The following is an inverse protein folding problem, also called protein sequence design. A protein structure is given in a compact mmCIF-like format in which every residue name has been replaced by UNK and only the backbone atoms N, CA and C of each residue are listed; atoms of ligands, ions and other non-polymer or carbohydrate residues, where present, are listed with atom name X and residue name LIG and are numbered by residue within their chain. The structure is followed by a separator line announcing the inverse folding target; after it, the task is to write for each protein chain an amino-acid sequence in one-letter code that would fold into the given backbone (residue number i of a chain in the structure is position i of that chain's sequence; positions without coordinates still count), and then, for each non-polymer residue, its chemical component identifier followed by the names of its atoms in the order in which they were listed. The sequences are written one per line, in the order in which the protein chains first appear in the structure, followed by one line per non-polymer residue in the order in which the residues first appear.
data_IF_541295841920
#
_entry.id   IF_541295841920
#
_cell.length_a   1.000
_cell.length_b   1.000
_cell.length_c   1.000
_cell.angle_alpha   90.00
_cell.angle_beta   90.00
_cell.angle_gamma   90.00
#
_symmetry.space_group_name_H-M   'P 1'
#
loop_
_entity.id
_entity.type
_entity.pdbx_description
1 polymer ?
#
# COMPACT_ATOMS: atom_id res chain seq x y z
N UNK A 1 -46.43 -34.81 26.64
CA UNK A 1 -45.05 -34.58 26.12
C UNK A 1 -44.08 -33.97 26.44
N UNK A 2 -42.77 -34.16 27.43
CA UNK A 2 -42.19 -33.68 27.94
C UNK A 2 -40.79 -33.12 27.67
N UNK A 3 -40.87 -31.32 27.89
CA UNK A 3 -39.20 -30.61 27.48
C UNK A 3 -38.61 -31.30 28.69
N UNK A 4 -37.33 -31.86 28.16
CA UNK A 4 -35.98 -32.10 28.75
C UNK A 4 -35.48 -30.78 28.74
N UNK A 5 -35.42 -29.99 29.86
CA UNK A 5 -34.64 -29.37 30.38
C UNK A 5 -32.67 -29.73 30.32
N UNK A 6 -32.62 -29.20 29.96
CA UNK A 6 -31.14 -29.38 29.92
C UNK A 6 -30.01 -28.58 31.51
N UNK A 7 -29.94 -29.41 31.76
CA UNK A 7 -29.46 -29.22 33.15
C UNK A 7 -27.86 -29.41 32.59
N UNK A 8 -27.41 -27.93 32.90
CA UNK A 8 -25.93 -27.43 32.54
C UNK A 8 -25.34 -27.63 33.78
N UNK A 9 -24.74 -28.84 34.24
CA UNK A 9 -23.82 -28.86 35.56
C UNK A 9 -22.22 -28.19 35.35
N UNK A 10 -22.22 -27.94 36.81
CA UNK A 10 -21.08 -26.65 37.03
C UNK A 10 -19.81 -27.10 36.87
N UNK A 11 -19.47 -28.72 36.95
CA UNK A 11 -18.52 -29.25 36.52
C UNK A 11 -17.83 -29.94 35.54
N UNK A 12 -18.62 -29.04 34.35
CA UNK A 12 -17.44 -29.68 33.36
C UNK A 12 -16.22 -29.05 32.93
N UNK A 13 -15.43 -29.35 33.63
CA UNK A 13 -13.86 -29.15 33.67
C UNK A 13 -13.73 -29.14 32.14
N UNK A 14 -13.44 -30.27 31.32
CA UNK A 14 -14.12 -30.62 29.81
C UNK A 14 -14.13 -29.40 29.08
N UNK A 15 -15.12 -29.18 29.42
CA UNK A 15 -15.61 -28.52 28.47
C UNK A 15 -15.09 -26.75 28.89
N UNK A 16 -14.83 -26.43 29.73
CA UNK A 16 -13.80 -25.41 29.78
C UNK A 16 -12.57 -25.33 29.19
N UNK A 17 -11.61 -26.51 29.67
CA UNK A 17 -10.69 -26.80 28.77
C UNK A 17 -10.61 -26.87 27.14
N UNK A 18 -11.99 -27.12 26.59
CA UNK A 18 -12.13 -27.07 25.41
C UNK A 18 -12.58 -25.63 24.80
N UNK A 19 -13.30 -25.61 25.61
CA UNK A 19 -13.10 -23.81 25.11
C UNK A 19 -12.32 -23.00 25.57
N UNK A 20 -10.87 -23.08 26.75
CA UNK A 20 -9.91 -22.74 26.95
C UNK A 20 -9.07 -22.74 25.31
N UNK A 21 -8.83 -23.83 25.31
CA UNK A 21 -7.77 -24.31 24.06
C UNK A 21 -8.38 -23.94 22.41
N UNK A 22 -9.62 -23.23 22.04
CA UNK A 22 -10.40 -22.84 21.28
C UNK A 22 -10.07 -21.55 21.32
N UNK A 23 -10.31 -20.75 22.09
CA UNK A 23 -9.52 -19.35 22.67
C UNK A 23 -8.20 -19.06 22.44
N UNK A 24 -7.41 -20.28 22.76
CA UNK A 24 -5.82 -20.25 22.82
C UNK A 24 -5.83 -20.06 20.97
N UNK A 25 -6.26 -20.58 20.40
CA UNK A 25 -6.26 -21.45 19.27
C UNK A 25 -6.66 -19.84 18.14
N UNK A 26 -7.48 -19.34 18.81
CA UNK A 26 -8.44 -18.08 17.95
C UNK A 26 -8.04 -16.60 18.20
N UNK A 27 -7.12 -16.97 19.15
CA UNK A 27 -5.91 -15.87 19.74
C UNK A 27 -4.24 -16.00 18.76
N UNK A 28 -4.34 -16.68 18.39
CA UNK A 28 -2.98 -17.53 17.77
C UNK A 28 -3.25 -17.27 16.48
N UNK A 29 -4.66 -16.96 15.97
CA UNK A 29 -4.93 -17.20 14.60
C UNK A 29 -5.43 -15.27 14.02
N UNK A 30 -5.24 -14.43 15.58
CA UNK A 30 -5.54 -12.92 15.04
C UNK A 30 -3.88 -12.39 15.29
N UNK A 31 -2.66 -12.85 14.96
CA UNK A 31 -1.21 -12.31 14.80
C UNK A 31 -0.90 -12.48 13.71
N UNK A 32 -1.99 -12.62 12.68
CA UNK A 32 -1.48 -13.04 10.97
C UNK A 32 -1.77 -11.46 10.85
N UNK A 33 -2.11 -10.80 10.28
CA UNK A 33 -2.56 -9.69 9.98
C UNK A 33 -1.04 -8.36 10.34
N UNK A 34 -0.27 -9.21 10.44
CA UNK A 34 1.04 -8.00 9.90
C UNK A 34 1.09 -7.39 8.85
N UNK A 35 -0.19 -6.47 8.64
CA UNK A 35 -0.04 -6.12 6.84
C UNK A 35 1.37 -5.29 6.84
N UNK A 36 2.24 -6.64 6.14
CA UNK A 36 3.82 -5.90 5.47
C UNK A 36 3.61 -4.64 5.01
N UNK A 37 3.50 -3.69 5.46
CA UNK A 37 4.12 -1.75 4.98
C UNK A 37 5.70 -2.01 5.00
N UNK A 38 6.49 -3.11 5.69
CA UNK A 38 7.49 -2.89 5.89
C UNK A 38 8.66 -3.15 4.71
N UNK A 39 8.89 -2.34 3.80
CA UNK A 39 10.60 -2.04 3.25
C UNK A 39 10.41 -2.80 1.76
N UNK A 40 11.04 -1.55 1.35
CA UNK A 40 11.49 -2.54 0.05
C UNK A 40 12.73 -2.91 -0.36
N UNK A 41 12.73 -4.35 -0.41
CA UNK A 41 14.12 -4.77 -0.16
C UNK A 41 14.85 -3.85 -1.32
N UNK A 42 16.35 -3.82 -0.88
CA UNK A 42 17.53 -3.07 -1.99
C UNK A 42 17.46 -3.52 -3.71
N UNK A 43 17.67 -4.72 -3.37
CA UNK A 43 17.39 -5.33 -4.91
C UNK A 43 16.24 -4.45 -5.79
N UNK A 44 15.08 -4.51 -4.81
CA UNK A 44 13.83 -3.98 -5.94
C UNK A 44 13.80 -2.45 -5.73
N UNK A 45 14.68 -1.90 -4.70
CA UNK A 45 14.51 -0.44 -4.63
C UNK A 45 15.49 -0.07 -6.03
N UNK A 46 16.86 -0.93 -6.13
CA UNK A 46 17.72 -0.66 -7.48
C UNK A 46 16.90 -1.03 -8.71
N UNK A 47 16.24 -1.46 -8.73
CA UNK A 47 15.02 -2.75 -10.13
C UNK A 47 14.85 -1.40 -10.57
N UNK A 48 13.66 -0.28 -9.41
CA UNK A 48 12.98 0.13 -10.13
C UNK A 48 13.13 1.77 -10.41
N UNK A 49 14.85 2.24 -9.58
CA UNK A 49 15.25 3.18 -9.85
C UNK A 49 16.18 2.75 -11.51
N UNK A 50 16.34 1.68 -11.93
CA UNK A 50 17.09 1.35 -13.20
C UNK A 50 16.02 1.32 -14.09
N UNK A 51 14.45 1.33 -13.53
CA UNK A 51 13.69 1.12 -14.87
C UNK A 51 13.40 2.44 -15.47
N UNK A 52 13.21 3.64 -14.36
CA UNK A 52 13.11 4.87 -13.98
C UNK A 52 13.91 5.72 -15.13
N UNK A 53 15.48 5.54 -14.82
CA UNK A 53 16.04 5.84 -15.81
C UNK A 53 16.31 5.29 -17.17
N UNK A 54 15.49 4.02 -17.84
CA UNK A 54 15.97 3.82 -19.03
C UNK A 54 14.25 4.09 -19.68
N UNK A 55 13.18 4.56 -18.71
CA UNK A 55 12.21 5.30 -19.57
C UNK A 55 11.92 6.27 -19.47
N UNK A 56 12.77 7.32 -18.90
CA UNK A 56 12.26 8.81 -18.74
C UNK A 56 13.66 9.72 -19.00
N UNK A 57 14.83 8.90 -18.52
CA UNK A 57 15.93 10.04 -18.30
C UNK A 57 16.77 9.96 -19.53
N UNK A 58 17.57 8.21 -19.83
CA UNK A 58 18.43 8.33 -20.96
C UNK A 58 17.70 8.79 -22.26
N UNK A 59 16.47 8.95 -22.58
CA UNK A 59 16.59 9.19 -24.24
C UNK A 59 16.65 10.93 -24.11
N UNK A 60 17.30 11.42 -22.81
CA UNK A 60 16.86 12.86 -22.56
C UNK A 60 18.57 13.07 -22.60
N UNK A 61 19.32 12.29 -21.38
CA UNK A 61 20.26 12.41 -20.96
C UNK A 61 21.18 11.35 -21.04
N UNK A 62 21.75 10.67 -22.47
CA UNK A 62 22.38 9.49 -22.28
C UNK A 62 23.53 9.73 -20.95
N UNK A 63 24.27 10.26 -20.28
CA UNK A 63 25.09 10.30 -19.36
C UNK A 63 24.31 10.55 -18.02
N UNK A 64 22.99 10.32 -17.99
CA UNK A 64 22.31 10.74 -16.38
C UNK A 64 23.19 9.05 -15.54
N UNK A 65 22.76 9.26 -14.14
CA UNK A 65 23.33 7.93 -13.58
C UNK A 65 22.11 7.21 -12.64
N UNK A 66 22.51 6.09 -12.19
CA UNK A 66 21.58 5.83 -11.15
C UNK A 66 21.29 6.11 -10.02
N UNK A 67 22.74 6.84 -9.38
CA UNK A 67 23.03 7.19 -8.11
C UNK A 67 22.66 8.88 -8.15
N UNK A 68 21.42 9.17 -9.05
CA UNK A 68 20.85 10.66 -8.78
C UNK A 68 19.44 10.49 -9.00
N UNK A 69 19.13 8.89 -8.88
CA UNK A 69 17.57 9.11 -8.79
C UNK A 69 17.45 8.59 -7.80
N UNK A 70 16.47 9.51 -7.18
CA UNK A 70 15.56 8.87 -5.48
C UNK A 70 14.24 9.12 -5.78
N UNK A 71 13.19 8.30 -4.68
CA UNK A 71 11.89 8.33 -4.48
C UNK A 71 12.02 9.65 -3.70
N UNK A 72 11.11 10.46 -3.00
CA UNK A 72 10.81 10.72 -2.16
C UNK A 72 9.85 9.61 -0.99
N UNK A 73 9.08 9.27 -1.10
CA UNK A 73 8.84 8.02 -0.13
C UNK A 73 8.04 6.88 -1.00
N UNK A 74 7.99 5.29 -0.68
CA UNK A 74 7.71 4.17 -0.53
C UNK A 74 5.97 4.67 0.10
N UNK A 75 5.35 4.64 -0.65
CA UNK A 75 3.59 4.49 0.18
C UNK A 75 3.45 3.42 0.24
N UNK A 76 3.11 2.10 -0.43
CA UNK A 76 2.24 0.69 -0.54
C UNK A 76 2.52 0.13 -1.55
N UNK A 77 2.31 -1.40 -1.80
CA UNK A 77 2.63 -2.18 -2.89
C UNK A 77 1.18 -2.91 -2.55
N UNK A 78 0.51 -2.88 -3.99
CA UNK A 78 -0.43 -3.96 -4.40
C UNK A 78 -0.21 -5.15 -5.01
N UNK A 79 -0.82 -6.29 -4.88
CA UNK A 79 -0.45 -7.37 -5.63
C UNK A 79 -1.04 -7.52 -6.75
N UNK A 80 -0.37 -7.88 -8.20
CA UNK A 80 -0.52 -8.40 -9.21
C UNK A 80 -0.11 -9.34 -10.26
N UNK A 81 -0.73 -10.21 -9.44
CA UNK A 81 -0.79 -11.22 -10.24
C UNK A 81 0.65 -12.21 -9.05
N UNK A 82 1.37 -12.82 -9.74
CA UNK A 82 2.83 -13.21 -8.80
C UNK A 82 3.73 -12.53 -8.19
N UNK A 83 3.57 -11.39 -8.59
CA UNK A 83 4.65 -9.75 -8.74
C UNK A 83 3.38 -8.95 -8.12
N UNK A 84 4.33 -7.63 -7.90
CA UNK A 84 3.48 -6.46 -7.25
C UNK A 84 3.86 -4.93 -8.12
N UNK A 85 2.45 -4.48 -7.59
CA UNK A 85 3.07 -3.09 -7.94
C UNK A 85 3.41 -1.72 -7.25
N UNK A 86 3.94 -0.95 -7.19
CA UNK A 86 4.30 -0.50 -5.83
C UNK A 86 4.34 1.30 -6.11
N UNK A 87 3.67 1.62 -5.26
CA UNK A 87 2.74 3.39 -5.71
C UNK A 87 4.15 4.43 -4.84
N UNK A 88 4.19 5.26 -4.99
CA UNK A 88 5.62 5.98 -4.73
C UNK A 88 4.85 7.80 -4.86
N UNK A 89 5.16 8.18 -3.78
CA UNK A 89 5.40 9.47 -3.37
C UNK A 89 6.97 9.99 -4.37
N UNK A 90 6.92 10.54 -5.87
CA UNK A 90 8.07 10.40 -6.35
C UNK A 90 8.64 11.82 -6.35
N UNK A 91 8.19 12.95 -6.28
CA UNK A 91 8.70 14.03 -6.31
C UNK A 91 7.67 15.19 -5.51
N UNK A 92 8.30 16.37 -4.10
CA UNK A 92 7.20 16.91 -3.75
C UNK A 92 7.89 18.07 -3.81
N UNK A 93 7.27 19.38 -4.69
CA UNK A 93 7.58 20.48 -4.40
C UNK A 93 7.42 21.55 -3.83
N UNK A 94 7.92 21.31 -2.22
CA UNK A 94 7.70 22.25 -1.63
C UNK A 94 7.27 24.15 -1.73
N UNK A 95 8.09 24.51 -2.62
CA UNK A 95 7.83 25.97 -2.82
C UNK A 95 6.39 25.98 -3.43
N UNK A 96 6.23 25.00 -4.01
CA UNK A 96 4.64 25.18 -4.05
C UNK A 96 3.18 25.28 -3.55
N UNK A 97 2.26 26.16 -3.68
CA UNK A 97 0.97 26.61 -3.03
C UNK A 97 0.51 25.33 -3.43
N UNK A 98 -0.85 25.67 -3.06
CA UNK A 98 -2.53 24.19 -3.11
C UNK A 98 -2.50 23.70 -4.32
N UNK A 99 -2.03 22.36 -3.93
CA UNK A 99 -2.11 21.38 -5.44
C UNK A 99 -3.33 20.33 -5.55
N UNK A 100 -4.02 19.95 -6.64
CA UNK A 100 -4.81 19.04 -6.08
C UNK A 100 -4.98 18.44 -7.66
N UNK A 101 -5.06 17.07 -7.53
CA UNK A 101 -5.97 16.05 -8.77
C UNK A 101 -7.12 15.29 -8.28
N UNK A 102 -7.58 15.28 -9.77
CA UNK A 102 -9.08 14.70 -9.74
C UNK A 102 -8.63 13.40 -9.95
N UNK A 103 -9.13 12.52 -9.80
CA UNK A 103 -8.75 10.93 -10.24
C UNK A 103 -10.29 10.84 -10.37
N UNK A 104 -11.07 10.24 -11.88
CA UNK A 104 -12.84 10.24 -11.87
C UNK A 104 -13.02 11.54 -11.05
N UNK A 105 -13.97 11.04 -10.34
CA UNK A 105 -14.97 12.25 -9.53
C UNK A 105 -14.50 12.46 -8.31
N UNK A 106 -12.88 11.65 -8.17
CA UNK A 106 -12.66 12.29 -6.61
C UNK A 106 -11.43 13.20 -6.49
N UNK A 107 -11.67 14.50 -6.00
CA UNK A 107 -10.52 15.29 -5.81
C UNK A 107 -9.56 15.59 -4.38
N UNK A 108 -8.81 14.94 -4.87
CA UNK A 108 -7.70 15.13 -3.68
C UNK A 108 -6.96 16.33 -3.65
N UNK A 109 -6.73 16.79 -2.43
CA UNK A 109 -5.81 18.43 -2.47
C UNK A 109 -4.82 18.05 -0.92
N UNK A 110 -3.48 18.79 -1.64
CA UNK A 110 -2.53 18.89 -1.10
C UNK A 110 -1.87 20.02 -0.47
N UNK A 111 -0.97 19.75 0.17
CA UNK A 111 -0.37 21.09 0.78
C UNK A 111 0.96 21.92 -0.48
N UNK A 112 1.17 21.02 -1.17
CA UNK A 112 2.34 21.16 -2.09
C UNK A 112 2.04 20.28 -3.21
N UNK A 113 2.58 20.63 -4.61
CA UNK A 113 2.35 19.61 -5.34
C UNK A 113 2.94 18.49 -5.22
N UNK A 114 2.75 16.98 -5.39
CA UNK A 114 3.56 15.98 -5.58
C UNK A 114 3.00 15.15 -6.87
N UNK A 115 4.44 14.90 -7.12
CA UNK A 115 4.08 13.67 -8.28
C UNK A 115 4.13 11.92 -8.03
N UNK A 116 3.31 11.62 -8.22
CA UNK A 116 2.84 10.22 -7.90
C UNK A 116 3.51 9.29 -8.84
N UNK A 117 4.06 8.20 -8.05
CA UNK A 117 4.41 7.28 -9.92
C UNK A 117 3.77 6.04 -9.35
N UNK A 118 3.59 4.63 -10.41
CA UNK A 118 3.33 3.81 -10.31
C UNK A 118 4.29 2.89 -10.54
N UNK A 119 5.27 1.74 -10.07
CA UNK A 119 6.00 0.82 -10.98
C UNK A 119 5.29 -0.40 -10.52
N UNK A 120 4.42 -1.12 -11.79
CA UNK A 120 4.19 -2.54 -12.12
C UNK A 120 5.75 -3.35 -12.35
N UNK A 121 5.99 -4.11 -11.54
CA UNK A 121 7.31 -5.29 -11.61
C UNK A 121 7.06 -6.18 -12.52
N UNK A 122 5.57 -6.53 -13.22
CA UNK A 122 5.36 -7.54 -14.29
C UNK A 122 6.02 -6.68 -15.41
N UNK A 123 5.85 -5.50 -15.64
CA UNK A 123 6.41 -5.16 -16.98
C UNK A 123 7.09 -4.20 -17.01
N UNK A 124 8.06 -3.64 -15.79
CA UNK A 124 8.99 -3.23 -15.54
C UNK A 124 9.19 -1.86 -16.10
N UNK A 125 7.64 -1.62 -15.54
CA UNK A 125 7.25 0.13 -16.37
C UNK A 125 6.71 0.94 -14.91
N UNK A 126 6.82 2.11 -15.58
CA UNK A 126 6.16 3.30 -14.76
C UNK A 126 4.66 3.40 -15.64
N UNK A 127 3.76 4.21 -14.24
CA UNK A 127 2.18 4.77 -15.12
C UNK A 127 2.11 5.72 -13.89
N UNK A 128 1.41 6.65 -14.30
CA UNK A 128 0.85 7.52 -13.43
C UNK A 128 -0.42 6.92 -12.46
N UNK A 129 -0.94 7.63 -11.62
CA UNK A 129 -1.85 7.01 -10.59
C UNK A 129 -3.32 6.95 -11.43
N UNK A 130 -3.45 8.16 -12.42
CA UNK A 130 -4.63 7.80 -13.59
C UNK A 130 -4.74 6.33 -14.00
N UNK A 131 -3.39 6.20 -15.19
CA UNK A 131 -3.49 4.73 -15.80
C UNK A 131 -3.15 3.75 -14.72
N UNK A 132 -2.78 3.78 -13.57
CA UNK A 132 -2.65 2.64 -12.85
C UNK A 132 -4.11 2.08 -12.58
N UNK A 133 -5.39 3.35 -12.52
CA UNK A 133 -6.34 3.08 -11.93
C UNK A 133 -7.02 2.75 -13.18
N UNK A 134 -6.83 3.02 -14.44
CA UNK A 134 -7.58 2.86 -15.63
C UNK A 134 -6.93 1.31 -15.83
N UNK A 135 -5.98 0.80 -15.30
CA UNK A 135 -5.25 -0.74 -15.75
C UNK A 135 -5.91 -1.15 -14.90
N UNK A 136 -6.91 -0.72 -13.94
CA UNK A 136 -7.22 -1.64 -12.53
C UNK A 136 -5.95 -2.52 -11.95
N UNK A 137 -4.91 -1.90 -11.58
CA UNK A 137 -3.85 -1.97 -10.56
C UNK A 137 -4.43 -1.91 -9.16
N UNK A 138 -4.73 -0.96 -9.05
CA UNK A 138 -5.47 -0.62 -7.28
C UNK A 138 -6.83 0.19 -7.96
N UNK A 139 -7.94 0.22 -7.03
CA UNK A 139 -8.99 1.20 -6.58
C UNK A 139 -8.44 2.91 -6.76
N UNK A 140 -9.44 3.58 -6.76
CA UNK A 140 -9.18 4.77 -6.03
C UNK A 140 -9.63 4.73 -4.42
N UNK A 141 -9.92 3.96 -3.80
CA UNK A 141 -10.28 3.99 -2.51
C UNK A 141 -9.27 3.09 -2.06
N UNK A 142 -8.40 2.33 -2.61
CA UNK A 142 -7.20 1.73 -2.53
C UNK A 142 -6.00 3.03 -2.22
N UNK A 143 -6.13 3.87 -3.06
CA UNK A 143 -5.24 5.22 -3.42
C UNK A 143 -5.84 5.71 -2.33
N UNK A 144 -6.65 6.54 -1.95
CA UNK A 144 -7.56 7.24 -0.92
C UNK A 144 -6.94 6.36 0.54
N UNK A 145 -7.19 5.70 0.76
CA UNK A 145 -6.63 4.72 1.87
C UNK A 145 -5.00 4.51 2.05
N UNK A 146 -4.27 4.86 1.28
CA UNK A 146 -2.92 4.67 1.16
C UNK A 146 -2.35 6.53 1.45
N UNK A 147 -3.21 7.46 1.19
CA UNK A 147 -3.14 8.92 1.71
C UNK A 147 -3.42 9.46 3.28
N UNK A 148 -4.79 8.20 3.89
CA UNK A 148 -5.03 8.71 4.94
C UNK A 148 -3.63 8.14 5.77
N UNK A 149 -2.95 6.71 5.56
CA UNK A 149 -1.89 6.17 6.57
C UNK A 149 -0.78 7.13 6.29
N UNK A 150 -0.61 7.32 5.47
CA UNK A 150 0.62 8.06 5.32
C UNK A 150 0.58 9.51 5.15
N UNK A 151 0.60 10.12 6.53
CA UNK A 151 0.92 11.94 6.53
C UNK A 151 2.10 12.48 5.31
N UNK A 152 1.63 11.96 4.06
CA UNK A 152 2.02 13.07 2.89
C UNK A 152 1.63 14.53 2.83
N UNK A 153 1.92 15.60 4.10
CA UNK A 153 1.81 16.65 4.18
C UNK A 153 0.34 17.20 3.91
N UNK A 154 -0.68 16.63 4.48
CA UNK A 154 -2.12 17.38 4.39
C UNK A 154 -1.84 18.49 5.79
N UNK A 155 -2.19 19.84 4.94
CA UNK A 155 -2.19 20.71 6.42
C UNK A 155 -3.23 20.59 7.34
N UNK A 156 -2.94 20.48 8.35
CA UNK A 156 -4.05 20.26 9.32
C UNK A 156 -3.77 21.92 9.32
N UNK A 157 -5.67 22.44 8.75
CA UNK A 157 -5.74 23.54 9.23
C UNK A 157 -5.83 24.08 10.10
#
# INVERSE_FOLDING_TARGET
MNIQFFRFDKNNLLLKFFLLSFLIFASFNLSGCVIDLSEISTHMSMTIRKAYLNQFMLSNDPNARLEEIDYHQFLRRFPDGNRYVYLFAWEVYEDTGSWQITLEETTFSFEHEVKFLVYRSTTDSFYTVEEAIAMQLFTITQFEEVLINFNIFISKS
#
